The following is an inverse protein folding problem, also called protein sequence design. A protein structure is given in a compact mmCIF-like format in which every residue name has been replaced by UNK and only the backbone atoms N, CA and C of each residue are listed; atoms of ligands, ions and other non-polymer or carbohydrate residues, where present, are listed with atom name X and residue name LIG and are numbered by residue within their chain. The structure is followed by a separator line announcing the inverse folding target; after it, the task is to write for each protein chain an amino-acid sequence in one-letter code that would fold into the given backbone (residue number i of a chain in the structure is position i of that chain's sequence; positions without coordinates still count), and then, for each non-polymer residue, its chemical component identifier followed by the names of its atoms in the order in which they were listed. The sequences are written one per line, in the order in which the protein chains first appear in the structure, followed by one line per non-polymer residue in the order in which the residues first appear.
data_IF_799243262572
#
_entry.id   IF_799243262572
#
_cell.length_a   1.000
_cell.length_b   1.000
_cell.length_c   1.000
_cell.angle_alpha   90.00
_cell.angle_beta   90.00
_cell.angle_gamma   90.00
#
_symmetry.space_group_name_H-M   'P 1'
#
loop_
_entity.id
_entity.type
_entity.pdbx_description
1 polymer ?
#
# COMPACT_ATOMS: atom_id res chain seq x y z
N UNK A 1 -14.34 3.79 23.67
CA UNK A 1 -15.22 4.79 23.45
C UNK A 1 -16.02 4.56 21.84
N UNK A 2 -17.59 4.74 22.32
CA UNK A 2 -18.28 4.13 21.29
C UNK A 2 -17.98 4.85 19.48
N UNK A 3 -18.44 3.77 18.49
CA UNK A 3 -17.86 4.11 17.33
C UNK A 3 -19.10 5.02 16.93
N UNK A 4 -20.15 5.18 16.79
CA UNK A 4 -21.01 6.53 16.98
C UNK A 4 -20.50 7.59 17.38
N UNK A 5 -20.22 7.75 18.49
CA UNK A 5 -19.77 8.89 19.22
C UNK A 5 -18.43 9.78 18.46
N UNK A 6 -17.20 8.97 17.54
CA UNK A 6 -16.50 9.10 17.19
C UNK A 6 -16.72 9.63 15.48
N UNK A 7 -18.15 9.05 15.35
CA UNK A 7 -18.29 9.53 13.84
C UNK A 7 -19.25 10.99 13.96
N UNK A 8 -20.20 11.26 14.83
CA UNK A 8 -20.58 12.38 15.23
C UNK A 8 -20.00 13.59 15.74
N UNK A 9 -18.79 13.37 16.11
CA UNK A 9 -17.40 13.72 16.69
C UNK A 9 -16.94 14.41 15.14
N UNK A 10 -16.58 13.96 14.43
CA UNK A 10 -16.20 14.07 13.26
C UNK A 10 -17.06 14.93 12.26
N UNK A 11 -18.08 14.56 12.25
CA UNK A 11 -19.03 15.35 11.36
C UNK A 11 -19.35 16.99 12.08
N UNK A 12 -19.61 16.78 13.65
CA UNK A 12 -19.45 18.33 13.99
C UNK A 12 -18.21 18.99 13.80
N UNK A 13 -16.98 18.32 13.72
CA UNK A 13 -15.90 18.66 13.80
C UNK A 13 -15.72 19.33 12.39
N UNK A 14 -15.78 18.92 11.00
CA UNK A 14 -16.03 19.53 9.66
C UNK A 14 -17.11 20.61 9.63
N UNK A 15 -18.33 20.83 10.64
CA UNK A 15 -18.96 22.31 10.56
C UNK A 15 -18.28 23.47 10.64
N UNK A 16 -17.20 23.64 11.25
CA UNK A 16 -16.04 24.75 11.65
C UNK A 16 -15.65 24.99 10.37
N UNK A 17 -15.44 26.39 9.16
CA UNK A 17 -15.26 26.66 8.89
C UNK A 17 -13.48 26.65 8.46
N UNK A 18 -13.13 26.67 9.31
CA UNK A 18 -11.20 26.40 9.53
C UNK A 18 -11.08 24.76 9.29
N UNK A 19 -11.86 23.75 9.69
CA UNK A 19 -11.66 22.26 9.38
C UNK A 19 -11.97 22.00 8.27
N UNK A 20 -13.26 22.88 7.98
CA UNK A 20 -13.44 22.43 6.64
C UNK A 20 -12.09 22.77 5.56
N UNK A 21 -11.39 24.13 5.72
CA UNK A 21 -10.48 24.52 4.95
C UNK A 21 -9.41 23.99 5.32
N UNK A 22 -8.96 23.38 6.12
CA UNK A 22 -7.63 22.21 6.73
C UNK A 22 -7.86 21.00 5.54
N UNK A 23 -9.16 20.48 5.57
CA UNK A 23 -9.92 19.27 4.68
C UNK A 23 -9.81 19.59 3.16
N UNK A 24 -9.96 21.15 2.74
CA UNK A 24 -10.00 21.37 1.37
C UNK A 24 -8.47 21.61 1.18
N UNK A 25 -7.63 22.22 2.08
CA UNK A 25 -6.19 21.77 1.93
C UNK A 25 -5.14 20.84 1.68
N UNK A 26 -6.02 19.53 2.51
CA UNK A 26 -5.18 18.41 2.48
C UNK A 26 -5.74 17.54 0.79
N UNK A 27 -7.10 18.24 0.72
CA UNK A 27 -7.05 17.24 -0.70
C UNK A 27 -6.30 17.90 -2.40
N UNK A 28 -5.80 18.93 -1.78
CA UNK A 28 -4.84 19.42 -3.06
C UNK A 28 -3.66 18.84 -3.34
N UNK A 29 -3.00 18.30 -2.33
CA UNK A 29 -1.44 17.40 -3.08
C UNK A 29 -2.65 15.83 -3.35
N UNK A 30 -3.54 15.42 -2.76
CA UNK A 30 -4.15 14.38 -3.66
C UNK A 30 -4.78 14.69 -4.68
N UNK A 31 -6.03 15.68 -5.05
CA UNK A 31 -6.13 15.42 -6.45
C UNK A 31 -4.51 16.41 -7.74
N UNK A 32 -3.58 16.93 -7.30
CA UNK A 32 -2.56 17.22 -7.90
C UNK A 32 -2.01 16.01 -8.08
N UNK A 33 -1.74 14.80 -7.30
CA UNK A 33 -1.48 13.93 -7.50
C UNK A 33 -1.97 12.86 -8.86
N UNK A 34 -3.08 13.06 -8.34
CA UNK A 34 -4.37 12.10 -9.12
C UNK A 34 -4.57 12.34 -10.94
N UNK A 35 -4.31 13.72 -10.90
CA UNK A 35 -4.15 15.18 -12.05
C UNK A 35 -3.47 14.17 -12.83
N UNK A 36 -2.05 14.19 -12.16
CA UNK A 36 -0.78 13.93 -12.60
C UNK A 36 -0.40 12.46 -13.27
N UNK A 37 -1.13 11.42 -12.55
CA UNK A 37 -1.53 9.95 -12.38
C UNK A 37 -1.93 10.02 -13.55
N UNK A 38 -2.90 10.36 -13.70
CA UNK A 38 -4.05 10.63 -15.18
C UNK A 38 -3.09 10.88 -16.12
N UNK A 39 -2.27 12.37 -16.49
CA UNK A 39 -1.32 12.80 -17.47
C UNK A 39 -0.32 11.93 -17.73
N UNK A 40 0.30 11.42 -16.63
CA UNK A 40 1.80 10.71 -17.21
C UNK A 40 1.64 8.84 -16.86
N UNK A 41 0.51 8.35 -16.53
CA UNK A 41 0.41 7.11 -17.04
C UNK A 41 0.24 6.18 -18.06
N UNK A 42 1.08 5.31 -18.15
CA UNK A 42 1.64 4.52 -19.20
C UNK A 42 0.64 3.68 -19.33
N UNK A 43 0.09 2.98 -21.01
CA UNK A 43 -0.36 1.76 -20.77
C UNK A 43 0.65 0.34 -21.14
N UNK A 44 2.18 0.99 -20.95
CA UNK A 44 3.20 -0.19 -20.92
C UNK A 44 3.91 -0.44 -19.91
N UNK A 45 4.15 -1.34 -19.67
CA UNK A 45 4.71 -2.39 -18.50
C UNK A 45 6.15 -1.35 -18.06
N UNK A 46 6.60 -1.03 -17.12
CA UNK A 46 7.54 -0.32 -16.81
C UNK A 46 8.60 -1.06 -15.60
N UNK A 47 9.87 -0.44 -16.04
CA UNK A 47 10.51 -1.34 -14.80
C UNK A 47 10.50 -2.69 -14.20
N UNK A 48 9.94 -2.91 -12.76
CA UNK A 48 9.09 -4.41 -11.94
C UNK A 48 8.14 -5.31 -12.62
N UNK A 49 7.14 -4.13 -13.42
CA UNK A 49 6.09 -4.72 -14.39
C UNK A 49 6.49 -5.47 -15.12
N UNK A 50 7.75 -4.88 -16.22
CA UNK A 50 7.91 -5.70 -16.94
C UNK A 50 8.57 -6.94 -16.43
N UNK A 51 9.48 -6.89 -15.31
CA UNK A 51 10.37 -8.59 -15.28
C UNK A 51 9.84 -9.26 -14.24
N UNK A 52 8.80 -8.60 -13.80
CA UNK A 52 7.81 -9.67 -12.61
C UNK A 52 6.12 -9.61 -12.74
N UNK A 53 5.96 -8.49 -13.13
CA UNK A 53 4.55 -8.51 -13.36
C UNK A 53 3.76 -8.98 -14.44
N UNK A 54 4.80 -9.53 -15.76
CA UNK A 54 4.72 -9.57 -17.16
C UNK A 54 4.34 -10.75 -16.99
N UNK A 55 5.05 -11.65 -16.21
CA UNK A 55 4.60 -13.43 -16.22
C UNK A 55 3.81 -13.78 -15.78
N UNK A 56 3.30 -12.77 -14.43
CA UNK A 56 1.97 -13.58 -13.87
C UNK A 56 0.63 -13.38 -14.93
N UNK A 57 0.88 -12.41 -15.54
CA UNK A 57 -0.45 -11.88 -16.46
C UNK A 57 -0.48 -13.13 -17.51
N UNK A 58 0.66 -13.33 -18.28
CA UNK A 58 1.23 -14.55 -19.32
C UNK A 58 0.58 -15.40 -18.67
N UNK A 59 1.03 -16.05 -17.54
CA UNK A 59 0.67 -17.43 -17.01
C UNK A 59 -1.07 -17.65 -16.47
N UNK A 60 -1.18 -16.55 -16.17
CA UNK A 60 -2.67 -16.24 -16.10
C UNK A 60 -3.68 -16.54 -17.52
N UNK A 61 -3.35 -15.69 -18.83
CA UNK A 61 -4.22 -15.68 -19.64
C UNK A 61 -3.72 -17.44 -20.56
N UNK A 62 -2.63 -18.08 -20.31
CA UNK A 62 -2.01 -19.59 -20.91
C UNK A 62 -2.60 -20.18 -19.75
N UNK A 63 -3.39 -20.18 -18.29
CA UNK A 63 -4.08 -21.33 -17.86
C UNK A 63 -3.39 -21.62 -16.94
N UNK A 64 -1.84 -21.52 -16.51
CA UNK A 64 -0.66 -22.47 -16.18
C UNK A 64 -0.39 -21.47 -14.64
N UNK A 65 -0.55 -20.36 -14.70
CA UNK A 65 -0.36 -19.61 -13.14
C UNK A 65 -0.77 -21.18 -11.90
N UNK A 66 0.36 -21.05 -10.87
CA UNK A 66 0.33 -21.97 -10.16
C UNK A 66 0.61 -21.33 -8.22
N UNK A 67 0.73 -21.81 -7.76
CA UNK A 67 0.84 -21.55 -6.32
C UNK A 67 2.18 -20.81 -6.33
N UNK A 68 3.13 -21.45 -6.33
CA UNK A 68 4.86 -21.45 -6.78
C UNK A 68 4.85 -20.10 -7.31
N UNK A 69 4.05 -19.89 -8.11
CA UNK A 69 4.71 -18.37 -9.40
C UNK A 69 3.88 -16.91 -8.44
N UNK A 70 2.77 -17.30 -7.68
CA UNK A 70 2.37 -15.96 -6.80
C UNK A 70 3.03 -16.38 -5.62
N UNK A 71 4.09 -17.03 -4.89
CA UNK A 71 5.08 -16.66 -4.13
C UNK A 71 6.07 -16.93 -3.88
N UNK A 72 6.46 -16.85 -5.00
CA UNK A 72 7.71 -16.57 -6.11
C UNK A 72 8.26 -15.58 -5.42
N UNK A 73 10.10 -15.85 -4.81
CA UNK A 73 10.92 -14.83 -4.15
C UNK A 73 11.60 -14.13 -5.44
N UNK A 74 11.49 -12.62 -5.39
CA UNK A 74 12.27 -11.36 -6.11
C UNK A 74 12.84 -10.75 -5.36
N UNK A 75 14.04 -11.08 -5.68
CA UNK A 75 15.04 -10.19 -4.57
C UNK A 75 14.67 -10.29 -2.66
N UNK A 76 14.44 -11.54 -2.60
CA UNK A 76 14.31 -11.42 -0.79
C UNK A 76 13.07 -11.23 -0.63
N UNK A 77 12.10 -10.50 -1.59
CA UNK A 77 10.41 -10.44 -1.03
C UNK A 77 9.43 -11.09 -2.07
N UNK A 78 8.45 -11.81 -1.51
CA UNK A 78 7.25 -12.07 -1.94
C UNK A 78 6.02 -11.50 -2.45
N UNK A 79 5.58 -10.86 -3.45
CA UNK A 79 5.12 -10.29 -3.78
C UNK A 79 3.36 -10.49 -4.13
N UNK A 80 2.90 -11.46 -2.98
CA UNK A 80 1.40 -12.00 -2.69
C UNK A 80 0.46 -11.42 -3.02
N UNK A 81 0.43 -10.26 -2.38
CA UNK A 81 -0.72 -9.25 -2.64
C UNK A 81 -0.62 -8.57 -4.27
N UNK A 82 0.30 -8.12 -4.46
CA UNK A 82 0.63 -7.35 -5.85
C UNK A 82 0.53 -8.32 -7.14
N UNK A 83 0.88 -9.83 -6.73
CA UNK A 83 0.89 -10.84 -7.66
C UNK A 83 -1.01 -10.71 -8.06
N UNK A 84 -1.76 -11.19 -6.55
CA UNK A 84 -3.23 -11.44 -6.92
C UNK A 84 -4.00 -10.25 -7.65
N UNK A 85 -3.36 -8.54 -6.87
CA UNK A 85 -3.79 -7.60 -7.82
C UNK A 85 -3.42 -8.30 -9.79
N UNK A 86 -2.20 -8.36 -10.21
CA UNK A 86 -2.01 -8.80 -11.29
C UNK A 86 -3.35 -9.80 -11.77
N UNK A 87 -3.37 -10.80 -10.99
CA UNK A 87 -4.10 -11.89 -11.36
C UNK A 87 -5.67 -11.18 -11.82
N UNK A 88 -6.49 -10.46 -10.80
CA UNK A 88 -7.18 -9.50 -10.48
C UNK A 88 -7.37 -9.06 -12.07
N UNK A 89 -6.71 -7.96 -12.24
CA UNK A 89 -6.66 -7.29 -13.63
C UNK A 89 -6.24 -7.58 -14.97
N UNK A 90 -5.28 -9.08 -14.80
CA UNK A 90 -5.57 -9.50 -15.90
C UNK A 90 -6.90 -10.65 -16.48
N UNK A 91 -7.64 -11.07 -15.06
CA UNK A 91 -8.66 -11.51 -15.54
C UNK A 91 -10.37 -10.80 -15.86
N UNK A 92 -10.13 -9.22 -15.56
CA UNK A 92 -11.35 -8.46 -15.25
C UNK A 92 -10.71 -7.21 -16.66
N UNK A 93 -9.72 -7.17 -17.20
CA UNK A 93 -9.39 -6.18 -17.96
C UNK A 93 -8.43 -6.22 -19.13
N UNK A 94 -7.90 -7.53 -19.19
CA UNK A 94 -6.86 -8.14 -20.29
C UNK A 94 -5.24 -7.56 -19.58
N UNK A 95 -5.51 -7.25 -18.45
CA UNK A 95 -4.22 -6.72 -17.24
C UNK A 95 -4.20 -5.09 -18.06
N UNK A 96 -4.88 -4.87 -18.15
CA UNK A 96 -4.70 -2.92 -18.24
C UNK A 96 -4.27 -2.40 -17.10
N UNK A 97 -2.80 -1.75 -17.47
CA UNK A 97 -1.40 -1.23 -16.78
C UNK A 97 -2.67 0.28 -15.97
N UNK A 98 -3.38 1.30 -16.80
CA UNK A 98 -3.89 1.84 -16.33
C UNK A 98 -4.75 2.15 -15.49
N UNK A 99 -5.31 0.96 -15.91
CA UNK A 99 -6.52 0.93 -14.31
C UNK A 99 -5.93 0.32 -13.10
N UNK A 100 -4.84 -0.82 -13.40
CA UNK A 100 -3.85 -0.81 -12.12
C UNK A 100 -3.49 -0.03 -11.44
N UNK A 101 -3.13 1.01 -11.96
CA UNK A 101 -2.00 2.10 -11.28
C UNK A 101 -2.94 2.96 -10.36
N UNK A 102 -4.37 3.12 -10.67
CA UNK A 102 -5.36 3.59 -9.83
C UNK A 102 -5.43 2.82 -8.20
N UNK A 103 -4.98 1.44 -8.13
CA UNK A 103 -5.19 0.98 -6.98
C UNK A 103 -3.78 1.81 -5.88
N UNK A 104 -3.06 2.12 -6.17
CA UNK A 104 -2.02 2.96 -5.49
C UNK A 104 -1.94 3.75 -4.54
N UNK A 105 -2.59 4.92 -5.38
CA UNK A 105 -3.78 6.04 -4.95
C UNK A 105 -4.77 5.69 -3.89
N UNK A 106 -5.70 4.67 -4.04
CA UNK A 106 -6.59 3.84 -3.24
C UNK A 106 -5.79 3.45 -2.31
N UNK A 107 -4.81 2.84 -1.86
CA UNK A 107 -4.15 2.33 -0.92
C UNK A 107 -3.22 3.11 0.12
N UNK A 108 -2.51 4.62 -0.85
CA UNK A 108 -2.24 5.45 -0.25
C UNK A 108 -3.03 6.37 0.74
N UNK A 109 -4.51 6.44 -0.10
CA UNK A 109 -5.98 7.05 0.94
C UNK A 109 -6.40 6.02 2.19
N UNK A 110 -6.44 4.52 2.07
CA UNK A 110 -6.52 3.90 3.72
C UNK A 110 -5.02 3.72 4.36
N UNK A 111 -3.43 4.07 4.20
CA UNK A 111 -2.97 4.44 4.48
C UNK A 111 -2.80 5.10 5.56
N UNK A 112 -3.68 7.09 4.61
CA UNK A 112 -3.73 7.66 5.50
C UNK A 112 -4.42 7.92 6.47
N UNK A 113 -5.50 7.34 6.15
CA UNK A 113 -6.83 7.22 7.07
C UNK A 113 -6.49 6.67 8.16
N UNK A 114 -5.85 5.04 7.98
CA UNK A 114 -5.02 4.86 9.32
C UNK A 114 -4.63 5.30 10.27
N UNK A 115 -3.33 5.63 9.86
CA UNK A 115 -2.43 6.64 10.73
C UNK A 115 -3.17 7.64 11.17
N UNK A 116 -3.94 8.18 11.00
CA UNK A 116 -4.61 9.71 11.09
C UNK A 116 -5.82 8.90 12.26
N UNK A 117 -6.18 7.73 12.30
CA UNK A 117 -7.40 7.20 13.25
C UNK A 117 -5.96 6.76 14.18
N UNK A 118 -5.07 6.10 14.20
CA UNK A 118 -3.80 5.88 15.04
C UNK A 118 -4.15 7.10 16.23
N UNK A 119 -3.17 7.97 15.19
CA UNK A 119 -2.91 9.29 16.36
C UNK A 119 -3.95 9.76 16.82
N UNK A 120 -5.09 10.01 16.18
CA UNK A 120 -6.55 10.32 16.67
C UNK A 120 -7.00 9.31 17.69
N UNK A 121 -6.86 8.43 18.41
CA UNK A 121 -6.87 7.75 19.48
C UNK A 121 -5.93 8.10 20.53
N UNK A 122 -4.53 8.53 20.51
CA UNK A 122 -3.53 8.94 21.45
C UNK A 122 -3.83 10.41 21.37
N UNK A 123 -3.77 11.33 20.09
CA UNK A 123 -3.58 12.66 20.13
C UNK A 123 -4.77 13.30 19.03
N UNK A 124 -5.90 13.09 19.83
CA UNK A 124 -6.66 13.63 18.92
C UNK A 124 -6.70 15.09 18.05
N UNK A 125 -5.57 16.31 19.23
CA UNK A 125 -5.36 17.45 18.56
C UNK A 125 -4.60 17.68 17.27
N UNK A 126 -3.62 16.50 17.19
CA UNK A 126 -2.63 16.05 16.39
C UNK A 126 -2.82 15.97 15.16
N UNK A 127 -4.06 14.99 15.12
CA UNK A 127 -4.68 14.60 13.68
C UNK A 127 -4.95 16.20 13.13
N UNK A 128 -5.36 17.01 13.42
CA UNK A 128 -5.85 18.29 12.27
C UNK A 128 -4.33 19.31 11.99
N UNK A 129 -3.56 18.89 12.81
CA UNK A 129 -2.33 19.42 12.24
C UNK A 129 -1.43 18.86 11.66
N UNK A 130 -1.91 17.65 11.99
CA UNK A 130 -0.82 16.47 10.72
C UNK A 130 -1.31 16.28 9.36
N UNK A 131 -2.84 16.47 9.06
CA UNK A 131 -4.03 16.12 7.96
C UNK A 131 -2.59 16.59 6.71
N UNK A 132 -2.81 17.65 6.77
CA UNK A 132 -2.26 18.88 5.86
C UNK A 132 -0.83 18.01 5.64
N UNK A 133 0.01 18.26 6.40
CA UNK A 133 1.60 17.71 5.89
C UNK A 133 1.40 16.04 5.84
N UNK A 134 1.28 15.39 6.59
CA UNK A 134 1.00 13.61 6.00
C UNK A 134 0.27 13.55 4.58
N UNK A 135 -0.86 14.31 4.56
CA UNK A 135 -1.47 14.14 2.90
C UNK A 135 -0.04 14.93 1.80
N UNK A 136 0.08 15.64 1.95
CA UNK A 136 1.67 16.52 1.22
C UNK A 136 2.67 14.83 1.05
N UNK A 137 3.03 14.94 1.95
CA UNK A 137 3.94 13.58 2.58
C UNK A 137 4.08 12.31 1.22
N UNK A 138 2.34 11.79 1.51
CA UNK A 138 2.47 10.95 0.87
C UNK A 138 1.77 10.65 -0.38
N UNK A 139 1.07 11.96 -0.81
CA UNK A 139 1.43 12.18 -2.01
C UNK A 139 1.81 13.12 -3.36
N UNK A 140 3.13 12.93 -2.47
CA UNK A 140 4.49 13.85 -2.70
C UNK A 140 4.96 13.49 -4.07
N UNK A 141 5.18 14.17 -4.96
CA UNK A 141 5.25 13.71 -6.83
C UNK A 141 6.94 12.91 -6.34
N UNK A 142 7.82 13.14 -5.60
CA UNK A 142 9.12 12.71 -5.25
C UNK A 142 9.32 11.29 -5.35
N UNK A 143 7.44 10.64 -5.37
CA UNK A 143 7.97 9.13 -5.37
C UNK A 143 6.85 8.55 -6.27
N UNK A 144 6.99 9.30 -7.14
CA UNK A 144 6.45 9.52 -8.79
C UNK A 144 6.28 7.87 -9.15
N UNK A 145 7.19 6.99 -8.83
CA UNK A 145 7.19 5.93 -9.63
C UNK A 145 6.29 5.21 -8.85
N UNK A 146 6.45 5.04 -7.57
CA UNK A 146 5.26 4.31 -6.39
C UNK A 146 4.01 5.01 -7.10
N UNK A 147 3.66 6.02 -7.65
CA UNK A 147 1.98 5.91 -8.05
C UNK A 147 1.54 5.92 -9.37
N UNK A 148 2.79 5.75 -10.09
CA UNK A 148 2.65 5.26 -11.91
C UNK A 148 3.14 4.60 -12.08
N UNK A 149 3.53 2.91 -11.34
CA UNK A 149 3.55 1.55 -11.67
C UNK A 149 2.90 0.76 -11.19
N UNK A 150 2.12 -0.12 -11.27
CA UNK A 150 1.41 -0.78 -10.79
C UNK A 150 1.70 -1.41 -10.13
N UNK A 151 2.83 -2.21 -10.00
CA UNK A 151 3.37 -3.30 -9.33
C UNK A 151 4.24 -2.74 -7.97
N UNK A 152 4.04 -1.52 -8.12
CA UNK A 152 4.94 -0.38 -6.40
C UNK A 152 3.62 -0.12 -5.51
N UNK A 153 2.31 -0.84 -5.55
CA UNK A 153 1.03 -1.17 -4.71
C UNK A 153 1.99 -2.08 -3.70
N UNK A 154 3.37 -2.78 -3.80
CA UNK A 154 3.38 -3.68 -2.95
C UNK A 154 4.10 -3.04 -1.49
N UNK A 155 4.41 -1.56 -1.88
CA UNK A 155 5.43 -0.66 -0.61
C UNK A 155 3.88 -0.30 0.04
N UNK A 156 2.78 0.02 -0.57
CA UNK A 156 1.82 0.23 0.02
C UNK A 156 0.72 -0.83 0.69
N UNK A 157 0.88 -2.27 0.23
CA UNK A 157 0.30 -3.07 1.20
C UNK A 157 1.10 -3.13 2.31
N UNK A 158 2.38 -3.06 2.04
CA UNK A 158 3.38 -3.94 3.41
C UNK A 158 3.05 -2.76 4.40
N UNK A 159 2.63 -1.08 3.98
CA UNK A 159 2.56 -0.42 4.64
C UNK A 159 1.38 -0.49 5.23
N UNK A 160 0.13 -0.39 4.60
CA UNK A 160 -1.42 -1.23 5.35
C UNK A 160 -0.95 -2.01 6.24
N UNK A 161 -0.76 -3.56 6.11
CA UNK A 161 -0.47 -4.28 6.87
C UNK A 161 0.04 -4.31 7.87
N UNK A 162 1.21 -3.63 7.86
CA UNK A 162 1.91 -2.66 9.67
C UNK A 162 1.22 -2.05 9.82
N UNK A 163 0.27 -0.95 9.65
CA UNK A 163 -0.80 -0.45 10.35
C UNK A 163 -2.05 -0.85 10.68
N UNK A 164 -2.87 -2.43 10.07
CA UNK A 164 -3.63 -2.88 10.56
C UNK A 164 -3.33 -3.72 11.68
N UNK A 165 -1.85 -4.27 11.64
CA UNK A 165 -0.97 -4.79 12.67
C UNK A 165 -1.62 -4.23 13.97
N UNK A 166 -0.24 -2.81 13.78
CA UNK A 166 -0.26 -1.91 15.29
C UNK A 166 -1.85 -1.73 15.28
N UNK A 167 -3.08 -1.54 14.88
CA UNK A 167 -4.26 -0.90 15.20
C UNK A 167 -4.72 -2.72 15.99
N UNK A 168 -4.77 -3.66 15.34
CA UNK A 168 -4.57 -4.87 15.83
C UNK A 168 -4.36 -4.83 17.80
N UNK A 169 -3.01 -4.63 17.61
CA UNK A 169 -2.52 -5.37 18.57
C UNK A 169 -3.08 -4.20 20.08
N UNK A 170 -3.30 -2.91 19.86
CA UNK A 170 -3.78 -1.88 20.41
C UNK A 170 -4.74 -2.31 20.87
N UNK A 171 -5.86 -3.47 20.42
CA UNK A 171 -7.32 -3.66 20.93
C UNK A 171 -7.50 -5.07 21.65
N UNK A 172 -6.44 -5.66 21.02
CA UNK A 172 -5.86 -7.22 22.08
C UNK A 172 -5.64 -6.98 23.38
N UNK A 173 -6.52 -7.90 24.55
CA UNK A 173 -5.89 -7.88 25.59
C UNK A 173 -4.48 -8.82 25.31
N UNK A 174 -3.52 -8.30 26.05
CA UNK A 174 -2.00 -8.66 25.60
C UNK A 174 -2.26 -10.25 26.85
N UNK A 175 -2.09 -10.96 25.48
CA UNK A 175 -1.93 -12.40 25.33
C UNK A 175 -1.58 -12.78 24.05
N UNK A 176 -1.11 -14.58 23.96
CA UNK A 176 -0.80 -15.23 23.27
C UNK A 176 -1.11 -15.47 21.91
N UNK A 177 -2.64 -15.24 21.82
CA UNK A 177 -3.53 -14.81 20.46
C UNK A 177 -3.25 -13.63 19.66
N UNK A 178 -2.94 -12.65 20.77
CA UNK A 178 -2.76 -11.57 20.35
C UNK A 178 -0.91 -11.34 19.42
N UNK A 179 -0.16 -11.85 20.27
CA UNK A 179 1.12 -11.97 19.86
C UNK A 179 0.86 -12.92 18.72
N UNK A 180 0.08 -14.10 18.36
CA UNK A 180 -0.01 -15.15 17.34
C UNK A 180 -0.28 -14.19 16.10
N UNK A 181 -1.45 -13.06 16.21
CA UNK A 181 -2.17 -12.11 14.77
C UNK A 181 -1.00 -11.28 14.84
N UNK A 182 -0.06 -10.72 15.65
CA UNK A 182 1.19 -10.09 15.42
C UNK A 182 2.43 -10.72 14.65
N UNK A 183 2.48 -11.85 15.04
CA UNK A 183 3.61 -12.92 14.72
C UNK A 183 2.90 -13.35 12.99
N UNK A 184 1.74 -13.16 12.95
CA UNK A 184 1.34 -13.56 11.52
C UNK A 184 1.13 -12.43 10.60
N UNK A 185 0.83 -11.49 10.99
CA UNK A 185 0.78 -10.35 9.99
C UNK A 185 1.90 -9.69 9.90
N UNK A 186 3.21 -9.93 11.27
CA UNK A 186 4.65 -9.26 10.60
C UNK A 186 5.31 -10.98 9.60
N UNK A 187 5.05 -12.20 10.16
CA UNK A 187 5.36 -12.83 8.92
C UNK A 187 4.49 -12.69 7.28
N UNK A 188 2.91 -12.21 7.20
CA UNK A 188 2.82 -11.73 5.93
C UNK A 188 4.01 -10.75 5.43
N UNK A 189 4.39 -9.64 6.69
CA UNK A 189 5.08 -8.88 6.35
C UNK A 189 7.10 -9.20 5.54
N UNK A 190 7.67 -10.01 6.47
CA UNK A 190 8.47 -11.07 6.43
C UNK A 190 8.72 -11.56 5.47
N UNK A 191 7.71 -12.95 4.82
CA UNK A 191 7.57 -13.59 3.63
C UNK A 191 7.49 -12.33 2.76
N UNK A 192 6.90 -10.65 2.70
CA UNK A 192 7.52 -10.27 2.05
C UNK A 192 8.79 -9.46 2.11
N UNK A 193 9.65 -9.80 2.76
CA UNK A 193 11.08 -9.34 3.10
C UNK A 193 12.31 -9.52 3.32
N UNK A 194 12.20 -10.96 3.48
CA UNK A 194 13.51 -11.64 4.38
C UNK A 194 13.65 -12.99 3.66
N UNK A 195 14.67 -12.84 2.75
CA UNK A 195 15.92 -14.11 2.30
C UNK A 195 16.88 -14.32 3.05
N UNK A 196 17.13 -15.67 3.85
CA UNK A 196 18.50 -15.68 4.74
C UNK A 196 19.77 -15.73 4.10
N UNK A 197 19.89 -16.67 2.58
CA UNK A 197 20.74 -16.24 1.59
C UNK A 197 21.78 -15.47 1.60
N UNK A 198 21.01 -14.15 1.57
CA UNK A 198 21.74 -12.92 1.37
C UNK A 198 23.32 -12.28 2.17
N UNK A 199 22.46 -12.82 3.75
CA UNK A 199 23.71 -12.55 4.37
C UNK A 199 24.97 -13.11 4.72
N UNK A 200 24.47 -14.89 4.39
CA UNK A 200 25.66 -15.36 4.75
C UNK A 200 26.20 -16.03 4.04
N UNK A 201 26.09 -15.72 2.25
CA UNK A 201 27.73 -16.33 1.83
C UNK A 201 26.57 -16.87 0.08
N UNK A 202 27.55 -16.21 -1.11
CA UNK A 202 27.98 -16.83 -1.94
C UNK A 202 27.71 -16.07 -3.79
N UNK A 203 29.30 -16.04 -3.58
CA UNK A 203 30.19 -15.25 -4.15
C UNK A 203 29.32 -15.65 -5.65
N UNK A 204 28.48 -15.73 -6.14
CA UNK A 204 28.41 -15.29 -7.63
C UNK A 204 28.38 -13.92 -8.64
N UNK A 205 29.57 -13.89 -9.58
CA UNK A 205 29.78 -13.08 -9.91
C UNK A 205 29.02 -12.67 -10.63
N UNK A 206 28.28 -11.41 -10.38
CA UNK A 206 27.52 -10.68 -11.55
C UNK A 206 28.12 -10.10 -12.68
N UNK A 207 28.07 -10.52 -13.99
CA UNK A 207 28.33 -10.53 -15.42
C UNK A 207 27.00 -10.08 -15.84
N UNK A 208 26.99 -8.32 -15.89
CA UNK A 208 26.26 -7.89 -16.75
C UNK A 208 26.24 -8.04 -18.18
N UNK A 209 24.96 -8.72 -18.56
CA UNK A 209 24.61 -8.66 -20.19
C UNK A 209 23.54 -7.61 -20.23
#
# INVERSE_FOLDING_TARGET
MNFKHFWKAGWDWLREPLHFGVVLLALVPVGYALVYMDYHGQPAPYTDDWVFGSNIAVEVKQGTLGWDDLLQDYNGHRYLLTNLQIVFFTLLTDWNLRAEMWVNPLLIMLNLGLILLLLGWQQPRAVRLALVPLSALMFALSQELNLLVGFQSSWHFVTLLILLGLAGVRRASAGWLSFGVLVGRGLAGDLLVWDRRAVLGGGGGWRWL
#
